data_IF_328271077874
#
_entry.id   IF_328271077874
#
_cell.length_a   1.000
_cell.length_b   1.000
_cell.length_c   1.000
_cell.angle_alpha   90.00
_cell.angle_beta   90.00
_cell.angle_gamma   90.00
#
_symmetry.space_group_name_H-M   'P 1'
#
loop_
_entity.id
_entity.type
_entity.pdbx_description
1 polymer ?
#
# COMPACT_ATOMS: atom_id res chain seq x y z
N UNK A 1 -30.35 1.84 -7.71
CA UNK A 1 -29.12 0.90 -7.32
C UNK A 1 -28.14 2.13 -7.89
N UNK A 2 -26.82 2.10 -7.17
CA UNK A 2 -25.89 2.71 -7.34
C UNK A 2 -25.15 1.68 -8.49
N UNK A 3 -24.83 3.05 -8.91
CA UNK A 3 -23.36 2.54 -9.96
C UNK A 3 -22.18 1.83 -9.67
N UNK A 4 -21.71 0.61 -9.83
CA UNK A 4 -20.66 0.32 -9.29
C UNK A 4 -19.00 0.72 -9.95
N UNK A 5 -19.74 1.62 -10.66
CA UNK A 5 -18.33 2.50 -11.66
C UNK A 5 -18.71 4.05 -10.97
N UNK A 6 -17.83 4.89 -10.62
CA UNK A 6 -17.53 5.95 -11.24
C UNK A 6 -16.65 6.31 -11.93
N UNK A 7 -16.98 7.47 -13.26
CA UNK A 7 -15.99 7.78 -14.28
C UNK A 7 -15.56 8.66 -14.07
N UNK A 8 -14.20 9.14 -14.19
CA UNK A 8 -13.66 10.28 -13.64
C UNK A 8 -12.22 10.83 -14.46
N UNK A 9 -12.73 10.03 -16.06
CA UNK A 9 -11.82 10.52 -16.88
C UNK A 9 -11.86 12.00 -17.60
N UNK A 10 -13.48 12.13 -17.63
CA UNK A 10 -13.35 13.58 -18.15
C UNK A 10 -11.94 14.75 -17.20
N UNK A 11 -12.51 14.50 -15.49
CA UNK A 11 -11.93 15.14 -14.97
C UNK A 11 -10.38 15.17 -15.64
N UNK A 12 -9.56 13.71 -14.99
CA UNK A 12 -8.46 14.14 -15.89
C UNK A 12 -8.02 14.32 -17.49
N UNK A 13 -8.78 14.26 -18.72
CA UNK A 13 -8.80 15.00 -19.79
C UNK A 13 -9.27 15.82 -20.20
N UNK A 14 -9.08 16.88 -19.12
CA UNK A 14 -9.27 18.37 -19.02
C UNK A 14 -7.91 18.27 -18.96
N UNK A 15 -7.03 18.21 -18.76
CA UNK A 15 -5.20 18.11 -19.33
C UNK A 15 -5.13 18.53 -20.26
N UNK A 16 -5.93 18.06 -21.52
CA UNK A 16 -5.59 18.58 -22.97
C UNK A 16 -6.40 19.99 -22.97
N UNK A 17 -6.62 20.52 -22.33
CA UNK A 17 -6.78 22.47 -22.40
C UNK A 17 -5.50 22.95 -21.72
N UNK A 18 -4.65 22.49 -21.14
CA UNK A 18 -4.09 23.14 -20.11
C UNK A 18 -2.82 23.39 -21.02
N UNK A 19 -2.23 23.72 -21.62
CA UNK A 19 -0.65 24.38 -22.32
C UNK A 19 0.67 22.90 -21.73
N UNK A 20 1.20 22.33 -22.09
CA UNK A 20 1.77 21.00 -21.51
C UNK A 20 2.78 21.62 -20.23
N UNK A 21 3.70 22.80 -20.48
CA UNK A 21 4.43 23.70 -19.31
C UNK A 21 3.19 23.79 -18.22
N UNK A 22 2.06 23.96 -18.52
CA UNK A 22 1.13 23.84 -17.35
C UNK A 22 0.63 22.82 -16.72
N UNK A 23 0.85 21.29 -17.17
CA UNK A 23 0.22 20.27 -16.72
C UNK A 23 0.38 19.77 -15.37
N UNK A 24 2.09 20.39 -14.45
CA UNK A 24 1.98 20.33 -13.40
C UNK A 24 0.98 20.92 -12.53
N UNK A 25 0.63 22.69 -13.08
CA UNK A 25 -0.68 23.10 -12.10
C UNK A 25 -2.18 22.04 -12.28
N UNK A 26 -2.38 21.62 -13.28
CA UNK A 26 -3.70 20.62 -13.65
C UNK A 26 -3.18 19.67 -12.38
N UNK A 27 -2.02 18.86 -12.46
CA UNK A 27 -2.19 17.80 -11.41
C UNK A 27 -2.46 18.07 -10.73
N UNK A 28 -2.07 19.26 -9.58
CA UNK A 28 -2.08 19.68 -8.20
C UNK A 28 -3.90 20.02 -8.16
N UNK A 29 -4.89 20.91 -9.27
CA UNK A 29 -6.19 20.86 -9.00
C UNK A 29 -6.72 19.12 -9.38
N UNK A 30 -6.11 18.60 -9.70
CA UNK A 30 -6.51 17.43 -10.29
C UNK A 30 -6.95 16.21 -8.99
N UNK A 31 -5.59 16.70 -7.71
CA UNK A 31 -5.28 15.93 -6.75
C UNK A 31 -6.29 16.38 -6.20
N UNK A 32 -6.40 17.63 -5.75
CA UNK A 32 -7.45 18.69 -4.76
C UNK A 32 -9.05 17.96 -5.34
N UNK A 33 -9.47 17.38 -6.52
CA UNK A 33 -10.67 16.86 -6.76
C UNK A 33 -10.80 15.32 -6.18
N UNK A 34 -9.56 14.81 -6.48
CA UNK A 34 -9.64 13.16 -6.21
C UNK A 34 -8.54 13.06 -5.10
N UNK A 35 -8.18 13.25 -3.70
CA UNK A 35 -7.44 13.80 -3.02
C UNK A 35 -7.03 11.74 -2.70
N UNK A 36 -7.81 11.15 -1.85
CA UNK A 36 -7.56 9.95 -1.16
C UNK A 36 -6.91 8.87 -2.16
N UNK A 37 -7.50 9.41 -3.54
CA UNK A 37 -7.26 8.17 -4.80
C UNK A 37 -5.69 8.42 -5.15
N UNK A 38 -5.53 9.55 -5.40
CA UNK A 38 -4.25 10.24 -6.17
C UNK A 38 -3.27 10.25 -5.04
N UNK A 39 -2.68 10.40 -3.27
CA UNK A 39 -2.58 10.59 -2.35
C UNK A 39 -2.28 9.09 -2.42
N UNK A 40 -2.93 7.92 -2.66
CA UNK A 40 -2.36 6.55 -2.42
C UNK A 40 -1.67 6.06 -3.40
N UNK A 41 -2.08 6.58 -4.71
CA UNK A 41 -1.93 6.27 -5.91
C UNK A 41 0.46 6.92 -5.77
N UNK A 42 0.00 8.23 -5.17
CA UNK A 42 1.16 8.61 -5.70
C UNK A 42 2.33 7.97 -4.12
N UNK A 43 2.02 7.86 -2.91
CA UNK A 43 2.57 6.65 -2.01
C UNK A 43 3.20 5.25 -2.37
N UNK A 44 1.98 4.61 -3.24
CA UNK A 44 2.21 2.91 -3.49
C UNK A 44 3.37 3.41 -4.94
N UNK A 45 3.66 4.24 -5.62
CA UNK A 45 4.28 4.58 -7.05
C UNK A 45 5.74 5.41 -6.27
N UNK A 46 5.90 6.00 -4.98
CA UNK A 46 7.39 6.26 -4.82
C UNK A 46 7.20 7.69 -5.05
N UNK A 47 5.95 8.67 -5.19
CA UNK A 47 5.80 9.76 -5.73
C UNK A 47 5.95 10.84 -4.77
N UNK A 48 6.74 11.98 -4.87
CA UNK A 48 6.70 13.16 -4.37
C UNK A 48 6.25 13.86 -4.95
N UNK A 49 6.64 15.46 -4.92
CA UNK A 49 5.88 16.56 -5.60
C UNK A 49 7.47 16.90 -6.48
N UNK A 50 8.56 16.57 -6.06
CA UNK A 50 9.70 16.73 -6.94
C UNK A 50 10.03 15.53 -8.00
N UNK A 51 9.29 14.17 -7.37
CA UNK A 51 9.48 13.10 -8.72
C UNK A 51 8.45 13.07 -9.77
N UNK A 52 7.32 13.87 -8.94
CA UNK A 52 6.14 13.68 -10.09
C UNK A 52 6.30 15.16 -10.93
N UNK A 53 6.82 15.62 -10.92
CA UNK A 53 7.41 16.54 -11.97
C UNK A 53 7.74 16.02 -13.24
N UNK A 54 8.80 15.29 -12.81
CA UNK A 54 9.45 14.71 -13.93
C UNK A 54 9.10 13.28 -14.52
N UNK A 55 8.15 13.18 -13.89
CA UNK A 55 7.04 11.82 -14.68
C UNK A 55 5.88 12.52 -15.64
N UNK A 56 5.30 13.59 -15.09
CA UNK A 56 4.41 14.68 -15.55
C UNK A 56 4.78 14.81 -17.11
N UNK A 57 6.18 15.32 -17.40
CA UNK A 57 7.00 15.87 -18.44
C UNK A 57 7.16 14.58 -19.47
N UNK A 58 7.27 13.19 -18.83
CA UNK A 58 7.28 12.77 -19.82
C UNK A 58 5.90 11.65 -20.67
N UNK A 59 4.68 12.78 -20.28
CA UNK A 59 3.41 12.16 -20.56
C UNK A 59 3.81 12.93 -21.94
N UNK A 60 2.80 12.46 -23.32
CA UNK A 60 2.87 12.59 -24.18
C UNK A 60 1.27 13.00 -24.34
N UNK A 61 0.77 14.36 -24.96
CA UNK A 61 -0.09 14.62 -25.51
C UNK A 61 -0.75 14.25 -26.36
N UNK A 62 -0.06 13.68 -27.68
CA UNK A 62 -0.96 12.85 -28.21
C UNK A 62 -1.42 11.48 -27.63
N UNK A 63 -0.64 11.24 -26.81
CA UNK A 63 -1.06 9.89 -26.33
C UNK A 63 -2.40 10.25 -25.33
N UNK A 64 -2.55 11.24 -24.95
CA UNK A 64 -3.57 11.69 -24.00
C UNK A 64 -4.67 11.98 -25.02
N UNK A 65 -4.49 12.10 -25.77
CA UNK A 65 -5.72 12.75 -26.84
C UNK A 65 -6.10 11.21 -27.39
N UNK A 66 -5.59 10.65 -28.01
CA UNK A 66 -5.51 9.26 -28.59
C UNK A 66 -6.55 8.60 -27.46
N UNK A 67 -6.10 8.07 -26.25
CA UNK A 67 -6.78 7.65 -25.29
C UNK A 67 -8.25 8.02 -25.14
N UNK A 68 -8.59 9.66 -24.89
CA UNK A 68 -9.59 10.60 -24.71
C UNK A 68 -10.59 9.80 -25.97
N UNK A 69 -10.17 10.24 -27.18
CA UNK A 69 -11.15 9.67 -28.15
C UNK A 69 -11.34 8.17 -27.81
N UNK A 70 -10.61 7.69 -27.84
CA UNK A 70 -10.83 6.09 -27.89
C UNK A 70 -11.52 5.79 -27.09
N UNK A 71 -11.71 6.18 -25.50
CA UNK A 71 -12.18 5.73 -23.88
C UNK A 71 -13.57 6.65 -24.07
N UNK A 72 -13.97 7.89 -24.82
CA UNK A 72 -15.26 8.35 -25.53
C UNK A 72 -15.94 7.15 -26.05
N UNK A 73 -15.22 7.09 -27.07
CA UNK A 73 -15.78 5.80 -28.12
C UNK A 73 -16.10 4.54 -27.85
N UNK A 74 -15.43 3.83 -27.20
CA UNK A 74 -15.47 2.47 -26.35
C UNK A 74 -15.82 2.03 -24.93
N UNK A 75 -15.74 3.26 -24.24
CA UNK A 75 -15.72 3.26 -22.64
C UNK A 75 -17.39 3.18 -22.30
N UNK A 76 -18.19 3.31 -22.59
CA UNK A 76 -19.85 2.80 -21.97
C UNK A 76 -20.07 1.41 -22.76
N UNK A 77 -19.70 1.10 -23.90
CA UNK A 77 -19.46 -0.24 -24.22
C UNK A 77 -19.15 -1.26 -23.78
N UNK A 78 -17.88 -1.14 -22.79
CA UNK A 78 -16.74 -1.68 -22.41
C UNK A 78 -17.17 -1.94 -20.84
N UNK A 79 -17.47 -0.74 -20.29
CA UNK A 79 -18.10 -0.98 -18.81
C UNK A 79 -19.96 -1.77 -18.79
N UNK A 80 -20.28 -1.64 -19.97
CA UNK A 80 -21.57 -2.68 -20.00
C UNK A 80 -21.31 -4.11 -20.33
N UNK A 81 -19.95 -4.19 -21.35
CA UNK A 81 -19.54 -5.50 -20.87
C UNK A 81 -19.20 -6.03 -19.63
N UNK A 82 -18.35 -5.13 -19.03
CA UNK A 82 -18.16 -5.65 -17.27
C UNK A 82 -19.33 -5.97 -16.52
N UNK A 83 -20.27 -5.00 -16.80
CA UNK A 83 -22.12 -5.29 -15.78
C UNK A 83 -21.73 -6.62 -16.14
N UNK A 84 -22.36 -6.66 -17.57
CA UNK A 84 -22.96 -7.90 -18.16
C UNK A 84 -22.38 -9.27 -17.45
N UNK A 85 -20.96 -9.22 -17.58
CA UNK A 85 -19.66 -10.23 -17.12
C UNK A 85 -20.24 -10.46 -15.33
N UNK A 86 -20.40 -9.46 -14.80
CA UNK A 86 -20.49 -9.55 -13.04
C UNK A 86 -21.92 -9.76 -12.77
N UNK A 87 -22.71 -9.55 -13.45
CA UNK A 87 -23.75 -10.19 -13.41
C UNK A 87 -24.33 -11.80 -13.56
N UNK A 88 -23.14 -12.62 -14.46
CA UNK A 88 -22.99 -13.70 -14.06
C UNK A 88 -22.39 -14.71 -13.07
N UNK A 89 -21.09 -13.96 -12.26
CA UNK A 89 -20.32 -14.36 -11.88
C UNK A 89 -21.04 -13.95 -10.22
N UNK A 90 -21.28 -13.05 -10.26
CA UNK A 90 -21.80 -12.35 -8.54
C UNK A 90 -22.27 -13.15 -7.59
N UNK A 91 -22.82 -14.18 -7.74
CA UNK A 91 -23.61 -14.81 -7.29
C UNK A 91 -22.02 -15.95 -6.22
N UNK A 92 -21.17 -15.82 -7.36
CA UNK A 92 -19.86 -17.08 -6.81
C UNK A 92 -19.01 -16.37 -6.52
N UNK A 93 -18.70 -14.69 -6.72
CA UNK A 93 -17.55 -13.90 -6.03
C UNK A 93 -18.08 -13.47 -4.29
N UNK A 94 -19.28 -13.79 -3.54
CA UNK A 94 -19.48 -13.34 -2.46
C UNK A 94 -19.84 -11.99 -2.27
N UNK A 95 -19.53 -11.00 -3.37
CA UNK A 95 -19.30 -9.70 -3.50
C UNK A 95 -20.77 -9.01 -3.09
N UNK A 96 -21.13 -7.89 -2.25
CA UNK A 96 -22.23 -7.50 -1.74
C UNK A 96 -21.65 -5.77 -3.21
N UNK A 97 -22.72 -5.28 -3.46
CA UNK A 97 -22.10 -4.09 -4.80
C UNK A 97 -21.95 -2.83 -3.50
N UNK A 98 -21.57 -2.91 -2.13
CA UNK A 98 -21.89 -2.11 -1.22
C UNK A 98 -19.88 -1.96 -0.49
N UNK A 99 -19.27 -3.02 -0.68
CA UNK A 99 -18.06 -3.54 -0.84
C UNK A 99 -17.07 -2.68 -1.26
N UNK A 100 -17.39 -2.08 -2.51
CA UNK A 100 -16.53 -1.58 -3.26
C UNK A 100 -17.01 -0.73 -4.74
N UNK A 101 -16.39 0.26 -4.96
CA UNK A 101 -16.65 0.78 -6.28
C UNK A 101 -15.20 0.95 -6.99
N UNK A 102 -15.60 0.93 -8.59
CA UNK A 102 -14.66 1.41 -9.48
C UNK A 102 -14.05 2.13 -9.79
N UNK A 103 -13.25 3.18 -9.53
CA UNK A 103 -13.27 4.45 -9.99
C UNK A 103 -11.88 4.24 -11.34
N UNK A 104 -12.79 4.95 -12.31
CA UNK A 104 -11.98 4.87 -13.61
C UNK A 104 -11.23 6.44 -13.80
N UNK A 105 -10.22 6.66 -13.80
CA UNK A 105 -9.39 7.64 -13.81
C UNK A 105 -8.15 7.43 -14.93
N UNK A 106 -7.61 8.55 -15.10
CA UNK A 106 -6.15 8.50 -15.52
C UNK A 106 -5.30 9.06 -14.59
N UNK A 107 -3.95 8.21 -14.47
CA UNK A 107 -3.07 9.16 -13.90
C UNK A 107 -2.01 9.19 -14.29
N UNK A 108 -0.60 8.74 -14.04
CA UNK A 108 0.71 8.27 -14.71
C UNK A 108 1.16 7.34 -15.73
N UNK A 109 0.40 6.28 -15.63
CA UNK A 109 0.60 5.19 -16.28
C UNK A 109 1.56 3.91 -15.42
N UNK A 110 1.43 4.26 -14.18
CA UNK A 110 2.50 3.37 -13.09
C UNK A 110 1.99 2.22 -12.90
N UNK A 111 0.58 1.81 -13.06
CA UNK A 111 -0.06 0.50 -12.49
C UNK A 111 -1.62 0.14 -13.38
N UNK A 112 -1.52 -0.60 -13.27
CA UNK A 112 -3.19 -0.91 -13.96
C UNK A 112 -3.95 -0.76 -13.08
N UNK A 113 -4.33 -1.29 -12.08
CA UNK A 113 -5.27 -0.55 -10.71
C UNK A 113 -4.30 -1.28 -9.14
N UNK A 114 -5.42 0.13 -8.61
CA UNK A 114 -4.89 0.28 -7.20
C UNK A 114 -5.61 -0.13 -6.34
N UNK A 115 -5.87 -0.83 -5.23
CA UNK A 115 -7.03 -0.71 -4.16
C UNK A 115 -6.86 0.00 -3.18
N UNK A 116 -7.51 1.19 -2.74
CA UNK A 116 -7.85 2.61 -1.72
C UNK A 116 -8.74 2.17 -0.97
N UNK A 117 -8.30 1.94 0.38
CA UNK A 117 -9.14 1.70 1.47
C UNK A 117 -9.58 3.30 1.78
N UNK A 118 -11.12 2.80 2.32
CA UNK A 118 -11.60 4.29 2.61
C UNK A 118 -12.33 4.36 4.04
N UNK A 119 -12.54 5.16 4.38
CA UNK A 119 -13.96 4.93 6.00
C UNK A 119 -15.40 4.71 4.80
N UNK A 120 -15.68 4.53 3.93
CA UNK A 120 -17.00 4.12 3.33
C UNK A 120 -16.82 2.77 2.61
N UNK A 121 -15.82 2.02 2.31
CA UNK A 121 -15.50 0.65 1.99
C UNK A 121 -14.49 1.13 1.18
N UNK A 122 -13.89 0.04 0.09
CA UNK A 122 -12.59 0.18 -1.21
C UNK A 122 -12.93 0.95 -2.49
N UNK A 123 -12.38 1.84 -2.71
CA UNK A 123 -12.04 1.95 -4.38
C UNK A 123 -10.99 1.11 -4.87
N UNK A 124 -11.84 0.60 -5.85
CA UNK A 124 -10.63 -0.08 -6.88
C UNK A 124 -10.52 0.92 -7.72
N UNK A 125 -9.52 1.83 -8.06
CA UNK A 125 -8.74 2.72 -8.85
C UNK A 125 -8.17 1.68 -10.27
N UNK A 126 -8.67 2.26 -11.22
CA UNK A 126 -8.17 1.77 -12.83
C UNK A 126 -7.34 3.11 -13.47
N UNK A 127 -5.77 3.21 -13.78
CA UNK A 127 -5.23 3.49 -14.00
C UNK A 127 -5.38 3.54 -15.72
N UNK A 128 -6.36 4.34 -16.07
CA UNK A 128 -6.55 3.92 -18.07
C UNK A 128 -5.78 4.33 -18.72
N UNK A 129 -4.52 5.06 -18.16
CA UNK A 129 -3.12 5.42 -19.12
C UNK A 129 -2.26 4.54 -19.03
N UNK A 130 -2.34 3.58 -18.35
CA UNK A 130 -1.42 2.21 -17.76
C UNK A 130 -2.11 1.39 -19.39
N UNK A 131 -3.46 1.30 -18.87
CA UNK A 131 -4.14 0.36 -19.80
C UNK A 131 -4.13 0.34 -21.40
N UNK A 132 -3.96 1.96 -21.44
CA UNK A 132 -3.50 2.47 -23.03
C UNK A 132 -2.09 1.82 -23.46
N UNK A 133 -1.50 2.04 -22.57
CA UNK A 133 0.10 1.92 -22.81
C UNK A 133 0.84 0.38 -23.10
N UNK A 134 -0.16 -0.23 -22.34
CA UNK A 134 0.39 -1.62 -22.49
C UNK A 134 -0.68 -2.67 -23.03
N UNK A 135 -1.92 -1.34 -24.10
CA UNK A 135 -2.50 -2.21 -25.00
C UNK A 135 -3.70 -2.89 -24.24
N UNK A 136 -3.66 -3.33 -23.00
CA UNK A 136 -4.83 -3.89 -22.38
C UNK A 136 -6.55 -3.56 -22.58
N UNK A 137 -6.56 -2.16 -22.72
CA UNK A 137 -7.86 -1.12 -22.79
C UNK A 137 -8.55 -1.74 -23.32
N UNK A 138 -8.59 -2.61 -24.33
CA UNK A 138 -8.95 -3.37 -25.57
C UNK A 138 -9.95 -4.53 -24.95
N UNK A 139 -9.53 -5.12 -24.05
CA UNK A 139 -10.50 -5.91 -22.99
C UNK A 139 -10.34 -5.06 -22.20
N UNK A 140 -10.63 -4.41 -21.98
CA UNK A 140 -11.37 -3.84 -20.35
C UNK A 140 -11.76 -4.31 -19.29
N UNK A 141 -12.87 -5.51 -19.79
CA UNK A 141 -13.29 -6.32 -19.08
C UNK A 141 -12.60 -7.06 -17.83
N UNK A 142 -11.42 -7.95 -19.13
CA UNK A 142 -10.33 -8.53 -18.30
C UNK A 142 -9.54 -7.48 -16.99
N UNK A 143 -9.43 -6.27 -17.53
CA UNK A 143 -8.66 -5.54 -16.96
C UNK A 143 -9.81 -5.59 -15.65
N UNK A 144 -11.12 -5.10 -15.71
CA UNK A 144 -11.81 -5.11 -14.36
C UNK A 144 -11.86 -6.08 -13.33
N UNK A 145 -11.93 -7.69 -14.46
CA UNK A 145 -11.91 -8.85 -14.02
C UNK A 145 -10.71 -8.84 -12.76
N UNK A 146 -9.50 -8.43 -13.31
CA UNK A 146 -8.08 -8.78 -12.64
C UNK A 146 -8.26 -8.21 -11.15
N UNK A 147 -8.35 -6.41 -12.09
CA UNK A 147 -8.70 -5.29 -10.49
C UNK A 147 -9.56 -6.13 -9.42
N UNK A 148 -10.87 -6.95 -9.66
CA UNK A 148 -11.33 -7.49 -9.07
C UNK A 148 -11.00 -8.83 -8.03
N UNK A 149 -10.37 -9.46 -8.99
CA UNK A 149 -9.60 -10.86 -8.14
C UNK A 149 -8.66 -10.40 -6.84
N UNK A 150 -8.10 -9.30 -7.39
CA UNK A 150 -6.92 -8.57 -6.45
C UNK A 150 -7.96 -8.33 -5.16
N UNK A 151 -9.05 -7.42 -5.42
CA UNK A 151 -9.98 -6.50 -4.52
C UNK A 151 -10.72 -7.77 -3.70
N UNK A 152 -11.09 -9.06 -3.95
CA UNK A 152 -11.54 -10.06 -3.37
C UNK A 152 -10.09 -10.84 -2.28
N UNK A 153 -8.94 -10.85 -2.74
CA UNK A 153 -7.86 -11.22 -2.06
C UNK A 153 -7.94 -9.97 -1.17
N UNK A 154 -7.45 -9.10 -1.74
CA UNK A 154 -7.08 -8.04 -0.67
C UNK A 154 -8.46 -8.31 0.72
N UNK A 155 -9.61 -8.22 0.39
CA UNK A 155 -10.50 -7.70 1.26
C UNK A 155 -11.02 -9.34 1.79
N UNK A 156 -10.26 -10.34 1.77
CA UNK A 156 -9.86 -11.76 2.76
C UNK A 156 -9.46 -11.57 3.76
N UNK A 157 -7.84 -10.68 3.66
CA UNK A 157 -6.98 -11.00 3.90
C UNK A 157 -6.36 -9.79 4.61
N UNK A 158 -7.11 -8.40 4.32
CA UNK A 158 -6.96 -6.93 4.90
C UNK A 158 -7.15 -7.20 6.69
N UNK A 159 -6.40 -6.33 7.75
CA UNK A 159 -7.07 -5.98 8.43
C UNK A 159 -6.82 -4.27 9.03
N UNK A 160 -7.95 -4.15 9.74
CA UNK A 160 -8.04 -3.03 10.10
C UNK A 160 -8.29 -2.66 11.40
N UNK A 161 -8.03 -1.79 11.81
CA UNK A 161 -8.13 -1.41 13.58
C UNK A 161 -9.41 -1.05 13.90
N UNK A 162 -10.70 -1.71 13.21
CA UNK A 162 -12.21 -1.09 13.70
C UNK A 162 -12.50 -2.69 13.68
N UNK A 163 -11.74 -3.41 13.46
CA UNK A 163 -12.04 -5.18 13.38
C UNK A 163 -12.31 -5.95 14.89
N UNK A 164 -13.34 -6.82 14.52
CA UNK A 164 -13.50 -7.29 16.27
C UNK A 164 -12.15 -8.26 15.98
N UNK A 165 -11.98 -8.96 17.79
CA UNK A 165 -10.74 -9.24 18.28
C UNK A 165 -10.57 -11.06 17.04
N UNK A 166 -11.68 -11.14 17.07
CA UNK A 166 -12.06 -12.83 15.92
C UNK A 166 -11.57 -12.18 14.61
N UNK A 167 -12.35 -11.80 14.08
CA UNK A 167 -12.04 -11.02 12.54
C UNK A 167 -10.38 -10.95 12.36
N UNK A 168 -9.54 -9.86 13.59
CA UNK A 168 -8.51 -9.83 13.49
C UNK A 168 -7.06 -10.88 13.73
N UNK A 169 -7.70 -11.72 14.60
CA UNK A 169 -7.12 -13.09 14.80
C UNK A 169 -6.97 -13.64 13.36
N UNK A 170 -8.33 -14.39 12.72
CA UNK A 170 -8.47 -14.86 11.85
C UNK A 170 -7.67 -14.38 10.55
N UNK A 171 -7.65 -13.05 9.75
CA UNK A 171 -7.36 -11.98 9.20
C UNK A 171 -5.47 -12.32 9.48
N UNK A 172 -5.03 -12.32 11.03
CA UNK A 172 -3.45 -12.56 10.89
C UNK A 172 -3.26 -13.99 10.25
N UNK A 173 -4.03 -14.57 11.10
CA UNK A 173 -3.56 -16.20 10.29
C UNK A 173 -4.04 -16.53 8.78
N UNK A 174 -4.06 -16.10 8.49
CA UNK A 174 -4.58 -16.08 6.88
C UNK A 174 -2.92 -15.07 6.02
N UNK A 175 -2.92 -13.90 7.19
CA UNK A 175 -1.59 -13.15 6.19
C UNK A 175 -0.77 -13.82 6.63
N UNK A 176 -0.44 -15.07 8.05
CA UNK A 176 0.96 -15.23 8.27
C UNK A 176 0.82 -16.61 7.09
N UNK A 177 0.00 -17.29 7.11
CA UNK A 177 0.11 -18.30 6.07
C UNK A 177 0.63 -17.86 4.57
N UNK A 178 -0.09 -16.58 4.10
CA UNK A 178 0.54 -16.47 2.89
C UNK A 178 2.09 -15.24 2.84
N UNK A 179 2.27 -14.86 4.22
CA UNK A 179 3.99 -14.99 4.00
C UNK A 179 4.56 -16.12 4.00
N UNK A 180 4.54 -16.89 5.00
CA UNK A 180 5.35 -18.73 4.61
C UNK A 180 5.30 -19.13 3.59
N UNK A 181 4.02 -19.00 2.73
CA UNK A 181 4.12 -19.87 1.16
C UNK A 181 4.96 -18.51 0.27
N UNK A 182 4.82 -17.38 0.45
CA UNK A 182 5.13 -16.81 -0.83
C UNK A 182 7.04 -16.44 -0.19
N UNK A 183 7.77 -16.58 1.12
CA UNK A 183 8.44 -16.70 1.71
C UNK A 183 9.53 -18.11 0.94
N UNK A 184 9.19 -18.94 1.09
CA UNK A 184 9.10 -20.33 1.56
C UNK A 184 10.78 -20.62 0.88
N UNK A 185 11.03 -20.41 -0.02
CA UNK A 185 12.38 -20.86 -1.59
C UNK A 185 13.51 -19.64 -1.72
N UNK A 186 12.65 -18.00 -1.08
CA UNK A 186 13.53 -17.10 -0.55
C UNK A 186 14.84 -17.01 0.28
N UNK A 187 15.98 -16.13 -0.13
CA UNK A 187 16.84 -15.57 0.64
C UNK A 187 16.47 -14.49 1.78
N UNK A 188 16.97 -14.65 2.49
CA UNK A 188 16.97 -13.52 3.86
C UNK A 188 16.87 -12.48 3.48
N UNK A 189 17.05 -11.78 2.54
CA UNK A 189 17.05 -10.11 1.85
C UNK A 189 15.49 -10.11 1.25
N UNK A 190 15.50 -11.03 0.30
CA UNK A 190 14.13 -11.63 -0.13
C UNK A 190 12.81 -11.70 0.58
N UNK A 191 13.53 -12.42 1.85
CA UNK A 191 11.90 -12.43 2.98
C UNK A 191 11.34 -11.25 3.38
N UNK A 192 12.81 -10.49 3.76
CA UNK A 192 12.71 -9.11 4.89
C UNK A 192 11.67 -8.07 3.60
N UNK A 193 11.93 -7.96 2.20
CA UNK A 193 11.42 -7.64 1.15
C UNK A 193 10.10 -7.53 1.07
N UNK A 194 9.74 -9.03 0.80
CA UNK A 194 8.34 -9.31 0.87
C UNK A 194 7.45 -9.52 2.06
N UNK A 195 8.12 -9.41 3.01
CA UNK A 195 7.21 -8.97 4.59
C UNK A 195 7.22 -8.15 4.19
N UNK A 196 8.18 -6.79 4.56
CA UNK A 196 7.24 -5.73 4.49
C UNK A 196 6.30 -5.12 3.33
N UNK A 197 6.08 -5.89 2.16
CA UNK A 197 5.12 -5.25 1.22
C UNK A 197 4.33 -5.49 1.79
N UNK A 198 4.10 -7.34 2.17
CA UNK A 198 2.65 -8.06 2.16
C UNK A 198 1.73 -7.48 3.72
N UNK A 199 3.06 -6.58 4.66
CA UNK A 199 2.24 -6.04 6.00
C UNK A 199 1.86 -4.70 5.23
N UNK A 200 2.55 -4.16 4.96
CA UNK A 200 1.91 -2.50 4.08
C UNK A 200 0.96 -2.37 3.28
N UNK A 201 0.61 -3.65 2.32
CA UNK A 201 -0.12 -4.13 1.72
C UNK A 201 -1.62 -4.36 2.46
N UNK A 202 -1.80 -5.68 3.90
CA UNK A 202 -2.49 -5.91 3.74
C UNK A 202 -3.00 -5.81 5.34
N UNK A 203 -2.40 -4.81 6.12
CA UNK A 203 -2.50 -3.62 7.49
C UNK A 203 -2.54 -2.07 7.10
N UNK A 204 -4.13 -1.97 7.33
CA UNK A 204 -4.45 -0.88 7.20
C UNK A 204 -3.51 0.31 7.84
N UNK A 205 -3.65 0.51 8.98
CA UNK A 205 -2.95 0.95 9.87
C UNK A 205 -1.18 0.74 10.27
N UNK A 206 -0.68 0.04 9.32
CA UNK A 206 0.97 0.04 9.49
C UNK A 206 1.25 1.22 8.35
N UNK A 207 1.79 2.04 8.27
CA UNK A 207 2.65 3.30 7.68
C UNK A 207 3.99 2.98 7.16
N UNK A 208 4.42 2.44 7.86
CA UNK A 208 6.41 2.19 7.98
C UNK A 208 6.04 0.60 8.24
N UNK A 209 7.05 -0.15 7.38
CA UNK A 209 6.91 -1.46 7.89
C UNK A 209 8.37 -1.66 6.88
N UNK A 210 9.40 -2.17 8.21
CA UNK A 210 10.59 -2.49 7.66
C UNK A 210 11.66 -2.80 8.47
N UNK A 211 12.73 -3.56 7.65
CA UNK A 211 14.14 -4.14 8.73
C UNK A 211 15.01 -3.53 9.48
N UNK A 212 15.95 -3.34 10.58
CA UNK A 212 16.83 -2.65 10.45
C UNK A 212 17.77 -3.85 10.90
N UNK A 213 18.93 -4.14 10.26
CA UNK A 213 20.02 -5.47 10.56
C UNK A 213 21.14 -5.04 11.58
N UNK A 214 21.71 -5.54 12.31
CA UNK A 214 23.00 -4.89 13.07
C UNK A 214 23.99 -5.60 12.49
N UNK A 215 24.77 -4.46 12.80
CA UNK A 215 25.98 -4.13 12.01
C UNK A 215 27.50 -5.19 12.79
N UNK A 216 27.21 -5.88 14.02
CA UNK A 216 28.06 -6.65 14.93
C UNK A 216 28.43 -5.11 15.49
N UNK A 217 28.45 -4.02 15.57
CA UNK A 217 29.30 -2.80 16.26
C UNK A 217 28.25 -2.01 16.53
N UNK A 218 27.22 -3.16 17.97
CA UNK A 218 26.51 -1.99 18.77
C UNK A 218 25.60 -1.12 17.95
N UNK A 219 25.40 -1.38 16.49
CA UNK A 219 24.00 -0.29 15.72
C UNK A 219 23.74 -1.27 15.09
N UNK A 220 22.47 -0.45 14.30
CA UNK A 220 21.22 -0.91 13.22
C UNK A 220 21.17 -0.07 12.39
N UNK A 221 21.14 -0.99 11.02
CA UNK A 221 21.49 -0.23 9.27
C UNK A 221 19.93 -0.74 9.00
N UNK A 222 19.35 0.06 8.28
CA UNK A 222 18.70 0.54 7.79
C UNK A 222 18.38 -0.41 6.54
N UNK A 223 17.78 -1.70 6.51
CA UNK A 223 17.01 -2.50 5.38
C UNK A 223 16.08 -2.42 4.60
N UNK A 224 15.66 -3.68 4.36
CA UNK A 224 13.94 -3.18 3.17
C UNK A 224 13.44 -2.56 4.27
N UNK A 225 12.78 -1.94 3.85
CA UNK A 225 10.98 -1.25 3.84
C UNK A 225 10.67 -0.76 3.32
N UNK A 226 8.70 -0.24 3.86
CA UNK A 226 8.02 -0.15 2.65
C UNK A 226 7.70 1.15 3.43
N UNK A 227 7.22 2.82 3.06
CA UNK A 227 6.94 3.62 4.08
C UNK A 227 7.70 4.97 3.14
N UNK A 228 7.55 6.28 4.11
CA UNK A 228 8.07 7.03 4.18
C UNK A 228 9.48 7.37 3.80
N UNK A 229 10.46 7.83 3.26
CA UNK A 229 11.84 7.59 3.31
C UNK A 229 12.24 8.66 5.03
N UNK A 230 13.57 7.73 5.54
CA UNK A 230 14.19 8.01 6.70
C UNK A 230 14.95 8.38 7.12
N UNK A 231 15.74 9.42 7.68
CA UNK A 231 17.16 10.13 7.53
C UNK A 231 17.55 8.77 8.57
N UNK A 232 16.80 7.72 9.48
CA UNK A 232 17.79 7.03 10.34
C UNK A 232 18.78 6.10 10.34
N UNK A 233 19.54 5.96 8.98
CA UNK A 233 19.99 5.16 8.40
C UNK A 233 20.51 4.35 9.22
N UNK A 234 21.24 4.79 10.24
CA UNK A 234 22.16 4.13 11.13
C UNK A 234 21.96 4.07 12.97
N UNK A 235 21.25 3.73 13.44
CA UNK A 235 20.91 3.75 14.61
C UNK A 235 21.62 2.98 15.47
N UNK A 236 22.21 3.70 16.28
CA UNK A 236 23.33 3.18 17.76
C UNK A 236 22.04 2.17 18.77
N UNK A 237 22.73 1.10 19.60
CA UNK A 237 21.87 0.66 20.44
C UNK A 237 21.42 1.64 21.58
N UNK A 238 20.41 1.20 22.19
CA UNK A 238 20.53 2.00 23.48
C UNK A 238 19.65 3.73 22.70
N UNK A 239 19.41 4.33 21.67
CA UNK A 239 19.35 5.18 21.01
C UNK A 239 18.09 5.33 20.43
N UNK A 240 16.83 5.74 20.70
CA UNK A 240 15.22 5.85 19.79
C UNK A 240 14.98 4.69 20.67
N UNK A 241 13.66 4.06 19.95
CA UNK A 241 12.73 3.03 20.33
C UNK A 241 13.50 1.63 20.07
N UNK A 242 13.84 1.73 18.81
CA UNK A 242 14.81 0.77 17.83
C UNK A 242 15.97 0.77 18.67
N UNK A 243 16.55 1.51 19.11
CA UNK A 243 18.49 0.73 19.42
C UNK A 243 17.90 0.42 21.28
N UNK A 244 16.98 0.84 21.59
CA UNK A 244 16.56 -0.23 23.09
C UNK A 244 15.94 -1.07 23.10
N UNK A 245 15.11 -1.75 21.64
CA UNK A 245 14.79 -2.88 21.71
C UNK A 245 16.04 -3.53 21.62
N UNK A 246 16.95 -3.26 20.49
CA UNK A 246 17.73 -3.90 20.47
C UNK A 246 19.06 -3.79 21.50
N UNK A 247 19.44 -2.80 21.92
CA UNK A 247 19.81 -3.11 23.40
C UNK A 247 19.52 -4.07 24.67
N UNK A 248 18.03 -3.79 25.04
CA UNK A 248 17.37 -4.81 25.83
C UNK A 248 16.95 -6.13 25.15
N UNK A 249 17.13 -6.53 24.01
CA UNK A 249 16.51 -7.70 23.38
C UNK A 249 14.30 -7.88 23.96
N UNK A 250 13.86 -6.45 23.73
CA UNK A 250 12.65 -7.10 24.20
C UNK A 250 11.74 -6.63 23.32
N UNK A 251 10.55 -6.88 23.01
CA UNK A 251 9.76 -6.19 21.72
C UNK A 251 8.88 -4.83 22.94
N UNK A 252 9.21 -3.82 22.03
CA UNK A 252 8.54 -2.22 22.45
C UNK A 252 7.37 -2.27 21.52
N UNK A 253 6.43 -2.11 22.52
CA UNK A 253 5.05 -1.53 22.40
C UNK A 253 4.39 0.02 22.48
N UNK A 254 4.38 0.76 21.77
CA UNK A 254 4.35 2.11 22.17
C UNK A 254 3.06 2.48 21.73
N UNK A 255 2.14 2.67 22.57
CA UNK A 255 0.68 3.50 22.19
C UNK A 255 0.78 4.81 21.33
N UNK A 256 1.94 5.54 22.15
CA UNK A 256 1.55 7.05 21.98
C UNK A 256 3.41 7.53 22.11
N UNK A 257 3.77 7.72 20.79
CA UNK A 257 5.15 8.07 20.92
C UNK A 257 5.43 9.45 20.86
N UNK A 258 4.57 10.38 21.19
CA UNK A 258 5.09 12.15 21.47
C UNK A 258 5.42 11.85 23.05
N UNK A 259 5.05 10.49 23.87
CA UNK A 259 5.33 10.68 25.60
C UNK A 259 6.44 9.84 25.75
N UNK A 260 6.88 9.28 24.88
CA UNK A 260 8.25 8.78 24.71
C UNK A 260 9.84 9.84 24.87
N UNK A 261 10.36 9.23 25.81
CA UNK A 261 11.41 10.56 26.09
C UNK A 261 12.97 11.01 25.37
N UNK A 262 13.03 9.25 24.82
CA UNK A 262 13.79 8.57 24.15
C UNK A 262 13.32 8.82 22.44
N UNK A 263 12.59 9.35 22.06
CA UNK A 263 12.04 9.20 20.84
C UNK A 263 12.91 9.71 19.68
N UNK A 264 13.50 9.02 18.53
CA UNK A 264 13.80 9.70 17.80
C UNK A 264 12.94 9.41 16.30
N UNK A 265 12.66 10.52 16.45
CA UNK A 265 11.22 10.43 15.24
C UNK A 265 11.67 10.53 13.69
N UNK A 266 11.73 10.00 13.27
CA UNK A 266 11.19 9.57 11.57
C UNK A 266 10.47 10.34 10.90
N UNK A 267 9.34 10.27 11.38
CA UNK A 267 8.62 10.89 10.78
C UNK A 267 7.54 12.18 11.91
N UNK A 268 6.97 13.22 11.41
CA UNK A 268 6.32 14.05 12.32
C UNK A 268 4.67 13.69 12.31
N UNK A 269 4.73 12.26 11.32
CA UNK A 269 2.78 11.92 11.35
C UNK A 269 3.14 10.72 12.00
N UNK A 270 4.05 9.72 12.63
CA UNK A 270 4.20 8.91 13.51
C UNK A 270 3.88 9.08 14.70
N UNK A 271 2.68 8.45 15.20
CA UNK A 271 2.16 8.57 16.46
C UNK A 271 2.09 6.97 17.26
N UNK A 272 2.43 5.94 16.58
CA UNK A 272 2.29 4.56 17.77
C UNK A 272 3.30 3.95 16.72
N UNK A 273 3.84 2.95 17.52
CA UNK A 273 5.08 2.16 17.12
C UNK A 273 5.20 0.59 17.31
N UNK A 274 5.69 -0.40 16.51
CA UNK A 274 6.11 -1.45 17.71
C UNK A 274 7.39 -1.80 16.99
N UNK A 275 8.29 -2.93 17.79
CA UNK A 275 9.34 -2.68 17.46
C UNK A 275 9.71 -4.43 18.37
N UNK A 276 10.18 -5.34 17.04
CA UNK A 276 10.71 -6.72 17.78
C UNK A 276 11.77 -7.34 17.23
N UNK A 277 12.82 -7.43 17.97
CA UNK A 277 14.14 -7.59 17.96
C UNK A 277 14.38 -9.15 17.00
N UNK A 278 15.18 -9.10 16.18
CA UNK A 278 14.77 -10.33 15.48
C UNK A 278 16.89 -11.35 16.38
N UNK A 279 16.20 -12.06 17.10
CA UNK A 279 17.29 -12.91 18.09
C UNK A 279 17.89 -14.24 17.37
N UNK A 280 18.95 -14.50 17.56
CA UNK A 280 19.79 -15.89 17.29
C UNK A 280 20.84 -16.10 17.97
N UNK A 281 20.59 -17.30 18.51
CA UNK A 281 21.76 -17.18 19.65
C UNK A 281 22.23 -16.34 20.77
N UNK A 282 20.96 -15.57 21.26
CA UNK A 282 21.17 -14.40 22.53
C UNK A 282 21.73 -13.16 22.03
N UNK A 283 21.95 -13.17 20.53
CA UNK A 283 22.73 -12.04 19.68
C UNK A 283 21.40 -11.52 19.08
N UNK A 284 21.11 -10.03 18.96
CA UNK A 284 20.21 -9.65 17.95
C UNK A 284 21.34 -9.28 16.98
N UNK A 285 20.72 -9.95 15.73
CA UNK A 285 20.63 -9.81 14.06
C UNK A 285 20.18 -8.97 13.38
N UNK A 286 19.08 -8.21 13.69
CA UNK A 286 18.44 -6.99 13.45
C UNK A 286 17.06 -7.02 14.73
N UNK A 287 15.71 -5.95 13.71
CA UNK A 287 14.63 -6.31 14.19
C UNK A 287 13.85 -5.74 13.10
N UNK A 288 12.58 -6.09 13.20
CA UNK A 288 11.29 -5.68 12.45
C UNK A 288 10.28 -4.35 13.53
N UNK A 289 10.58 -3.57 12.22
CA UNK A 289 9.68 -1.55 12.92
C UNK A 289 8.46 -1.09 11.92
N UNK A 290 8.05 -1.06 13.21
CA UNK A 290 6.09 -0.54 12.04
C UNK A 290 6.02 0.42 12.78
N UNK A 291 5.71 1.82 12.15
CA UNK A 291 4.86 3.00 12.50
C UNK A 291 3.65 2.83 12.06
N UNK A 292 3.27 3.89 12.87
CA UNK A 292 1.54 3.88 12.17
C UNK A 292 1.38 5.60 12.84
N UNK A 293 0.47 6.28 11.92
CA UNK A 293 -0.46 7.25 11.92
C UNK A 293 -1.50 7.27 12.86
N UNK A 294 -1.76 6.40 13.72
CA UNK A 294 -2.80 6.32 14.53
C UNK A 294 -1.99 6.14 16.03
N UNK A 295 -2.54 6.69 16.82
CA UNK A 295 -2.36 6.34 18.32
C UNK A 295 -3.03 4.62 18.71
N UNK A 296 -2.15 3.87 19.46
CA UNK A 296 -2.87 2.83 20.15
C UNK A 296 -3.20 2.06 18.80
N UNK A 297 -2.68 2.08 17.84
CA UNK A 297 -2.67 1.16 16.46
C UNK A 297 -1.99 -0.46 16.96
N UNK A 298 -1.26 -0.78 17.96
CA UNK A 298 -0.99 -2.28 18.40
C UNK A 298 -1.65 -2.77 19.72
N UNK A 299 -1.66 -4.00 19.49
CA UNK A 299 -2.34 -4.69 20.82
C UNK A 299 -1.29 -6.45 20.57
N UNK A 300 -1.99 -6.96 21.39
CA UNK A 300 -0.56 -8.24 21.80
C UNK A 300 -1.11 -8.91 20.68
N UNK A 301 -2.13 -8.51 19.85
CA UNK A 301 -2.91 -10.04 18.85
C UNK A 301 -1.51 -9.02 17.76
N UNK A 302 -1.75 -7.98 17.30
CA UNK A 302 -0.32 -7.18 16.76
C UNK A 302 0.81 -8.61 17.07
N UNK A 303 1.23 -8.08 18.81
CA UNK A 303 2.15 -8.71 18.83
C UNK A 303 2.41 -10.25 18.40
N UNK A 304 1.79 -10.80 18.85
CA UNK A 304 1.52 -12.44 18.74
C UNK A 304 1.72 -12.78 17.11
N UNK A 305 1.40 -11.98 16.51
CA UNK A 305 1.34 -11.84 15.06
C UNK A 305 2.84 -11.66 14.24
N UNK A 306 3.03 -10.61 15.05
CA UNK A 306 4.61 -10.23 14.34
C UNK A 306 5.62 -10.98 14.72
N UNK A 307 5.30 -11.89 16.17
CA UNK A 307 6.50 -12.46 16.56
C UNK A 307 6.42 -13.70 16.03
N UNK A 308 5.18 -14.15 15.89
CA UNK A 308 4.95 -15.28 14.70
C UNK A 308 5.66 -14.95 13.31
N UNK A 309 5.83 -13.56 12.34
CA UNK A 309 6.26 -13.51 11.28
C UNK A 309 7.93 -12.83 11.42
N UNK A 310 8.26 -12.56 12.51
CA UNK A 310 9.92 -12.81 12.33
C UNK A 310 10.45 -14.32 12.76
N UNK A 311 9.14 -14.97 13.48
CA UNK A 311 10.31 -16.32 13.77
C UNK A 311 10.22 -17.04 12.22
N UNK A 312 9.53 -16.65 11.33
CA UNK A 312 9.24 -17.46 9.77
C UNK A 312 10.40 -16.70 9.16
N UNK A 313 11.06 -15.93 9.52
CA UNK A 313 12.20 -14.74 8.73
C UNK A 313 13.62 -15.59 9.72
N UNK A 314 14.02 -16.27 10.88
CA UNK A 314 15.02 -16.61 11.59
C UNK A 314 14.87 -17.65 11.44
N UNK A 315 14.39 -19.18 11.48
CA UNK A 315 14.01 -20.19 11.83
C UNK A 315 14.41 -20.70 10.60
N UNK A 316 14.38 -20.31 9.08
CA UNK A 316 14.95 -20.74 7.75
C UNK A 316 16.09 -20.82 7.08
#
# INVERSE_FOLDING_TARGET
MRSIFRDFTYDYFSILSYPKEKWGDFWAAYREKHPRVLEEYMFKNNLDDRTLSGEIEKLERREIDRLSHYWETHGPIEKGRVLKNLGKISSQLHLEREDFVIHILGALGKQEHLIVPTSKGNVVMIDLLHCWSEGNIKDFPAVAMRALEDFIEYSEMNVRISMSLEEKVQRFDRLLKYIEMSTKECGFDEKMTIISKLLDKYVDYYNWTGFYLSDGDNSLILGPYVGEPTEHVRIGFGSGICGQAAETKSVFLIPDVSQETNYLSCSARTKSEIVLPLIVDERVIGELDIDSHFQNSFDDIDREFLEKTCRLLIES
#
